data_IF_091313655597
#
_entry.id   IF_091313655597
#
_cell.length_a   1.000
_cell.length_b   1.000
_cell.length_c   1.000
_cell.angle_alpha   90.00
_cell.angle_beta   90.00
_cell.angle_gamma   90.00
#
_symmetry.space_group_name_H-M   'P 1'
#
loop_
_entity.id
_entity.type
_entity.pdbx_description
1 polymer ?
#
# COMPACT_ATOMS: atom_id res chain seq x y z
N UNK A 1 39.41 -6.70 -2.98
CA UNK A 1 38.88 -5.86 -2.20
C UNK A 1 38.43 -4.85 -2.90
N UNK A 2 36.82 -5.22 -3.86
CA UNK A 2 36.12 -4.54 -4.87
C UNK A 2 35.12 -3.61 -3.98
N UNK A 3 35.46 -1.80 -3.86
CA UNK A 3 34.20 -1.73 -3.25
C UNK A 3 33.33 -0.99 -4.53
N UNK A 4 32.49 -2.22 -4.40
CA UNK A 4 30.98 -1.63 -5.31
C UNK A 4 30.69 0.07 -4.77
N UNK A 5 30.88 1.06 -5.56
CA UNK A 5 30.30 2.15 -5.31
C UNK A 5 28.68 2.31 -5.78
N UNK A 6 27.83 1.91 -4.76
CA UNK A 6 26.54 1.89 -4.08
C UNK A 6 26.24 3.56 -5.14
N UNK A 7 25.50 3.16 -6.73
CA UNK A 7 25.34 4.66 -7.72
C UNK A 7 24.15 4.86 -6.33
N UNK A 8 23.90 6.09 -5.88
CA UNK A 8 22.62 6.39 -5.18
C UNK A 8 21.89 6.92 -6.19
N UNK A 9 20.73 5.85 -6.66
CA UNK A 9 19.75 5.85 -7.52
C UNK A 9 19.04 7.62 -6.80
N UNK A 10 19.18 8.71 -7.69
CA UNK A 10 18.49 9.27 -6.35
C UNK A 10 16.65 8.81 -7.01
N UNK A 11 16.21 9.28 -5.86
CA UNK A 11 14.89 8.52 -5.66
C UNK A 11 13.94 9.21 -6.42
N UNK A 12 13.25 8.62 -7.76
CA UNK A 12 12.82 9.36 -8.45
C UNK A 12 11.17 9.80 -7.94
N UNK A 13 11.04 11.14 -8.63
CA UNK A 13 10.01 11.72 -7.74
C UNK A 13 8.59 10.74 -7.66
N UNK A 14 7.57 11.15 -6.42
CA UNK A 14 6.36 10.17 -6.63
C UNK A 14 5.40 11.46 -7.64
N UNK A 15 4.41 10.56 -8.52
CA UNK A 15 3.72 11.23 -9.70
C UNK A 15 2.51 10.55 -8.73
N UNK A 16 1.26 11.38 -9.52
CA UNK A 16 0.09 11.33 -9.31
C UNK A 16 -0.57 10.96 -10.97
N UNK A 17 -1.08 9.29 -10.81
CA UNK A 17 -1.29 8.70 -12.16
C UNK A 17 -3.21 8.52 -11.90
N UNK A 18 -4.02 9.22 -13.03
CA UNK A 18 -5.13 8.15 -13.22
C UNK A 18 -5.41 7.51 -14.75
N UNK A 19 -5.91 6.28 -14.61
CA UNK A 19 -6.11 5.37 -15.89
C UNK A 19 -7.59 5.19 -16.03
N UNK A 20 -8.25 5.55 -15.34
CA UNK A 20 -9.96 5.23 -15.01
C UNK A 20 -10.04 4.13 -14.59
N UNK A 21 -8.97 3.33 -13.60
CA UNK A 21 -9.02 1.85 -13.21
C UNK A 21 -10.70 1.45 -12.57
N UNK A 22 -11.73 0.83 -12.56
CA UNK A 22 -12.59 0.43 -12.47
C UNK A 22 -12.78 0.45 -10.81
N UNK A 23 -11.94 -0.49 -10.41
CA UNK A 23 -11.83 -1.10 -9.02
C UNK A 23 -10.27 -0.90 -8.54
N UNK A 24 -9.90 -1.49 -7.36
CA UNK A 24 -8.88 -1.52 -6.61
C UNK A 24 -7.66 -2.59 -7.08
N UNK A 25 -8.42 -4.03 -7.58
CA UNK A 25 -7.60 -4.94 -8.13
C UNK A 25 -6.84 -4.68 -9.09
N UNK A 26 -7.81 -4.32 -10.12
CA UNK A 26 -7.60 -3.86 -11.71
C UNK A 26 -6.51 -2.69 -11.51
N UNK A 27 -6.23 -1.86 -10.67
CA UNK A 27 -5.36 -0.76 -10.66
C UNK A 27 -4.09 -1.57 -9.73
N UNK A 28 -4.12 -2.51 -8.45
CA UNK A 28 -2.99 -3.34 -8.35
C UNK A 28 -2.41 -4.21 -9.33
N UNK A 29 -3.25 -4.98 -10.01
CA UNK A 29 -2.87 -5.35 -10.66
C UNK A 29 -2.13 -4.66 -11.96
N UNK A 30 -2.46 -3.56 -12.50
CA UNK A 30 -1.22 -2.66 -13.38
C UNK A 30 -0.42 -2.26 -12.90
N UNK A 31 -0.82 -2.20 -11.37
CA UNK A 31 1.14 -1.60 -10.53
C UNK A 31 1.65 -2.56 -10.49
N UNK A 32 1.56 -4.19 -10.21
CA UNK A 32 2.37 -5.26 -10.31
C UNK A 32 2.66 -5.75 -11.40
N UNK A 33 2.03 -4.93 -12.64
CA UNK A 33 2.73 -5.64 -14.32
C UNK A 33 3.56 -4.56 -14.55
N UNK A 34 4.22 -3.42 -13.67
CA UNK A 34 4.89 -2.20 -14.59
C UNK A 34 6.74 -2.93 -14.13
N UNK A 35 7.28 -2.86 -15.43
CA UNK A 35 8.89 -3.48 -15.73
C UNK A 35 9.81 -1.36 -16.01
N UNK A 36 10.74 -1.34 -14.87
CA UNK A 36 10.78 -1.60 -13.65
C UNK A 36 10.15 -1.78 -12.89
N UNK A 37 9.38 -2.09 -11.73
CA UNK A 37 8.35 -1.82 -10.67
C UNK A 37 8.83 -0.78 -9.82
N UNK A 38 7.89 0.09 -9.55
CA UNK A 38 7.86 1.48 -8.74
C UNK A 38 8.16 1.17 -7.27
N UNK A 39 9.31 2.17 -6.91
CA UNK A 39 9.52 1.56 -5.58
C UNK A 39 8.80 2.09 -4.24
N UNK A 40 7.90 2.09 -4.83
CA UNK A 40 6.29 3.29 -3.82
C UNK A 40 5.63 3.25 -4.89
N UNK A 41 3.98 2.98 -4.24
CA UNK A 41 2.65 2.53 -5.39
C UNK A 41 1.81 2.86 -4.09
N UNK A 42 0.90 3.54 -4.36
CA UNK A 42 -0.73 3.78 -3.43
C UNK A 42 -1.82 3.96 -4.67
N UNK A 43 -2.92 3.07 -3.84
CA UNK A 43 -4.19 3.21 -4.49
C UNK A 43 -4.90 4.09 -3.56
N UNK A 44 -5.89 5.05 -4.50
CA UNK A 44 -6.34 5.94 -4.04
C UNK A 44 -7.54 6.05 -4.30
N UNK A 45 -8.80 6.10 -4.10
CA UNK A 45 -10.36 6.20 -4.17
C UNK A 45 -10.68 7.83 -4.44
N UNK A 46 -11.19 7.00 -5.58
CA UNK A 46 -11.74 9.31 -6.30
C UNK A 46 -12.82 8.93 -6.83
N UNK A 47 -13.66 10.22 -6.60
CA UNK A 47 -14.91 10.28 -6.80
C UNK A 47 -15.40 11.03 -8.68
N UNK A 48 -14.43 12.02 -8.38
CA UNK A 48 -14.79 12.81 -9.46
C UNK A 48 -13.07 12.68 -11.18
N UNK A 49 -14.06 11.81 -12.76
CA UNK A 49 -15.11 12.83 -12.66
C UNK A 49 -16.49 11.54 -12.52
N UNK A 50 -15.79 10.19 -12.03
CA UNK A 50 -16.80 9.25 -12.21
C UNK A 50 -15.86 8.20 -10.84
N UNK A 51 -16.57 7.47 -10.22
CA UNK A 51 -15.56 7.05 -8.95
C UNK A 51 -15.26 5.85 -9.59
N UNK A 52 -13.61 6.07 -9.18
CA UNK A 52 -12.62 5.26 -9.83
C UNK A 52 -11.47 5.30 -8.95
N UNK A 53 -10.30 4.66 -9.49
CA UNK A 53 -9.12 4.26 -8.86
C UNK A 53 -8.24 5.22 -9.39
N UNK A 54 -7.38 6.33 -8.69
CA UNK A 54 -6.13 6.73 -8.80
C UNK A 54 -5.16 6.12 -8.25
N UNK A 55 -4.07 6.47 -8.86
CA UNK A 55 -2.82 5.91 -8.01
C UNK A 55 -1.28 7.11 -7.98
N UNK A 56 -0.75 7.05 -6.61
CA UNK A 56 0.32 8.01 -7.00
C UNK A 56 2.03 6.86 -6.41
N UNK A 57 2.49 6.83 -7.04
CA UNK A 57 3.88 6.56 -7.17
C UNK A 57 5.30 7.26 -7.76
N UNK A 58 6.40 5.94 -7.32
CA UNK A 58 7.63 7.02 -7.61
C UNK A 58 7.49 6.47 -9.31
N UNK A 59 8.18 7.23 -10.08
CA UNK A 59 7.99 7.37 -11.45
C UNK A 59 7.20 8.37 -12.40
N UNK A 60 7.63 8.49 -13.86
CA UNK A 60 7.20 9.61 -14.32
C UNK A 60 5.56 8.68 -15.24
N UNK A 61 4.71 9.19 -15.19
CA UNK A 61 3.48 8.57 -15.83
C UNK A 61 2.54 9.70 -16.72
N UNK A 62 2.16 9.22 -17.91
CA UNK A 62 1.09 10.39 -18.42
C UNK A 62 -0.24 9.96 -17.66
N UNK A 63 -0.82 10.86 -17.61
CA UNK A 63 -2.23 10.96 -17.44
C UNK A 63 -3.16 11.49 -18.25
N UNK A 64 -4.26 11.03 -18.99
CA UNK A 64 -4.85 11.56 -19.75
C UNK A 64 -5.97 13.03 -18.89
N UNK A 65 -6.19 14.12 -19.81
CA UNK A 65 -6.24 15.65 -19.53
C UNK A 65 -7.05 15.74 -18.47
N UNK A 66 -8.56 15.14 -18.48
CA UNK A 66 -9.98 14.50 -18.13
C UNK A 66 -9.26 14.01 -16.79
N UNK A 67 -8.83 13.27 -16.55
CA UNK A 67 -8.28 12.72 -15.34
C UNK A 67 -7.33 13.50 -14.24
N UNK A 68 -6.38 14.16 -14.96
CA UNK A 68 -5.63 15.45 -14.26
C UNK A 68 -5.86 15.88 -12.98
N UNK A 69 -7.25 15.98 -12.51
CA UNK A 69 -7.80 16.62 -11.29
C UNK A 69 -7.88 14.78 -10.37
N UNK A 70 -8.35 14.20 -10.48
CA UNK A 70 -7.87 12.71 -9.88
C UNK A 70 -6.47 12.31 -9.99
N UNK A 71 -5.21 12.48 -10.72
CA UNK A 71 -4.20 12.39 -10.57
C UNK A 71 -3.32 13.24 -9.55
N UNK A 72 -3.78 14.58 -9.16
CA UNK A 72 -3.42 15.54 -8.58
C UNK A 72 -3.78 15.53 -7.05
N UNK A 73 -4.98 14.82 -7.00
CA UNK A 73 -5.71 14.45 -5.87
C UNK A 73 -5.13 13.01 -5.03
N UNK A 74 -4.42 12.23 -5.82
CA UNK A 74 -3.71 11.10 -5.52
C UNK A 74 -1.95 11.35 -5.15
N UNK A 75 -2.07 12.44 -5.72
CA UNK A 75 -0.69 12.96 -5.83
C UNK A 75 -0.40 13.25 -4.35
N UNK A 76 -1.49 14.19 -3.73
CA UNK A 76 -1.64 15.12 -2.35
C UNK A 76 -1.37 13.93 -1.15
N UNK A 77 -1.81 13.09 -1.39
CA UNK A 77 -1.15 11.80 -0.50
C UNK A 77 -2.00 11.69 1.00
N UNK A 78 -3.09 12.31 0.46
CA UNK A 78 -3.79 12.67 2.07
C UNK A 78 -4.48 11.07 2.23
N UNK A 79 -4.75 10.08 1.89
CA UNK A 79 -5.48 9.18 2.07
C UNK A 79 -4.87 7.87 0.95
N UNK A 80 -4.23 6.72 0.89
CA UNK A 80 -3.73 5.98 0.13
C UNK A 80 -3.87 4.56 1.01
N UNK A 81 -3.92 3.48 0.02
CA UNK A 81 -3.03 2.22 0.23
C UNK A 81 -2.27 1.61 -0.37
N UNK A 82 -1.34 1.21 0.41
CA UNK A 82 -0.14 1.06 -0.25
C UNK A 82 0.17 -0.51 -0.73
N UNK A 83 0.29 -0.46 -2.09
CA UNK A 83 0.73 -2.00 -2.98
C UNK A 83 1.95 -2.32 -3.45
N UNK A 84 3.04 -1.23 -3.28
CA UNK A 84 4.21 -1.55 -3.11
C UNK A 84 4.81 -0.34 -2.51
N UNK A 85 5.41 -0.89 -1.15
CA UNK A 85 6.43 -0.30 -0.34
C UNK A 85 7.83 -1.08 0.03
N UNK A 86 8.70 -0.32 0.46
CA UNK A 86 9.87 -0.99 1.26
C UNK A 86 9.55 -1.45 2.22
N UNK A 87 10.33 -3.47 1.68
CA UNK A 87 10.55 -4.31 2.25
C UNK A 87 8.98 -5.21 2.43
N UNK A 88 7.86 -4.67 1.44
CA UNK A 88 6.99 -5.38 1.32
C UNK A 88 6.92 -7.17 0.83
N UNK A 89 8.15 -7.37 0.10
CA UNK A 89 8.57 -8.89 -0.50
C UNK A 89 9.15 -9.64 0.79
N UNK A 90 9.47 -8.68 1.73
CA UNK A 90 9.92 -9.58 3.12
C UNK A 90 8.30 -9.80 4.29
N UNK A 91 7.39 -9.12 4.03
CA UNK A 91 6.06 -9.44 4.81
C UNK A 91 5.64 -10.98 4.09
N UNK A 92 6.16 -11.86 4.51
CA UNK A 92 5.70 -13.19 4.41
C UNK A 92 5.87 -14.43 5.56
N UNK A 93 4.43 -14.58 5.64
CA UNK A 93 4.24 -15.79 6.81
C UNK A 93 3.98 -15.10 8.30
N UNK A 94 4.69 -15.79 9.21
CA UNK A 94 4.43 -15.76 10.46
C UNK A 94 5.19 -14.55 10.94
N UNK A 95 5.29 -12.80 11.63
CA UNK A 95 6.45 -12.07 12.05
C UNK A 95 5.53 -11.86 12.95
N UNK A 96 6.86 -10.92 14.10
CA UNK A 96 6.43 -10.34 15.04
C UNK A 96 6.09 -8.92 14.72
N UNK A 97 5.09 -8.01 15.39
CA UNK A 97 4.96 -6.70 15.04
C UNK A 97 6.37 -5.88 14.87
N UNK A 98 7.38 -6.50 15.84
CA UNK A 98 8.58 -5.63 15.68
C UNK A 98 9.55 -6.05 14.65
N UNK A 99 9.63 -7.25 14.01
CA UNK A 99 10.04 -7.37 13.07
C UNK A 99 9.45 -6.90 11.55
N UNK A 100 8.41 -6.76 11.97
CA UNK A 100 7.52 -5.93 10.56
C UNK A 100 7.74 -4.52 10.41
N UNK A 101 8.03 -3.56 11.25
CA UNK A 101 8.26 -2.68 11.74
C UNK A 101 9.65 -2.12 11.09
N UNK A 102 10.95 -3.23 11.54
CA UNK A 102 11.68 -3.49 11.44
C UNK A 102 13.00 -3.43 9.85
N UNK A 103 12.15 -4.52 9.48
CA UNK A 103 12.08 -4.85 7.50
C UNK A 103 11.81 -4.20 6.96
N UNK A 104 10.50 -3.61 7.19
CA UNK A 104 9.52 -2.70 6.05
C UNK A 104 9.29 -1.21 6.08
N UNK A 105 8.58 -1.04 5.44
CA UNK A 105 8.45 0.89 5.41
C UNK A 105 7.45 1.07 6.17
N UNK A 106 6.62 -0.39 7.03
CA UNK A 106 5.15 0.34 7.76
C UNK A 106 5.70 0.95 9.12
N UNK A 107 5.50 2.26 9.58
CA UNK A 107 5.54 3.06 10.63
C UNK A 107 5.00 2.17 11.70
N UNK A 108 4.01 1.96 11.98
CA UNK A 108 2.80 1.65 13.25
C UNK A 108 1.73 0.66 12.48
N UNK A 109 1.40 -0.72 13.65
CA UNK A 109 0.78 -1.30 13.62
C UNK A 109 -0.20 -0.90 14.27
N UNK A 110 -1.88 -1.09 14.16
CA UNK A 110 -2.40 -0.77 15.04
C UNK A 110 -3.25 -2.41 14.73
N UNK A 111 -4.25 -2.17 15.66
CA UNK A 111 -5.45 -3.48 16.39
C UNK A 111 -6.86 -2.74 16.04
N UNK A 112 -7.49 -3.18 15.48
CA UNK A 112 -8.34 -2.24 14.92
C UNK A 112 -9.44 -2.68 16.32
N UNK A 113 -9.84 -1.34 16.56
CA UNK A 113 -10.81 -1.12 17.93
C UNK A 113 -9.84 -1.35 19.31
N UNK A 114 -8.54 -1.74 19.40
CA UNK A 114 -7.79 -1.56 20.61
C UNK A 114 -6.60 -0.59 20.60
N UNK A 115 -6.35 -0.37 19.36
CA UNK A 115 -4.60 0.65 19.75
C UNK A 115 -3.89 -0.20 18.94
N UNK A 116 -2.72 1.00 19.57
CA UNK A 116 -1.43 -0.10 18.64
C UNK A 116 -1.12 -1.59 19.34
N UNK A 117 -0.77 -2.76 18.47
CA UNK A 117 0.21 -3.45 18.86
C UNK A 117 1.21 -3.93 19.48
N UNK A 118 1.62 -4.33 20.68
CA UNK A 118 3.10 -5.06 21.31
C UNK A 118 3.72 -5.32 20.03
N UNK A 119 4.97 -5.04 20.11
CA UNK A 119 6.38 -5.21 19.69
C UNK A 119 6.56 -6.73 19.10
N UNK A 120 5.92 -7.56 20.37
CA UNK A 120 5.95 -9.27 20.72
C UNK A 120 4.18 -9.82 20.12
N UNK A 121 3.57 -9.06 19.69
CA UNK A 121 2.74 -9.70 18.97
C UNK A 121 3.11 -10.43 17.88
N UNK A 122 2.38 -11.40 17.41
CA UNK A 122 2.56 -12.44 16.19
C UNK A 122 1.74 -12.02 15.13
N UNK A 123 2.29 -11.69 14.30
CA UNK A 123 1.17 -10.82 13.33
C UNK A 123 1.75 -12.08 12.23
N UNK A 124 0.23 -12.75 11.68
CA UNK A 124 0.15 -13.94 10.06
C UNK A 124 -0.40 -12.75 9.05
N UNK A 125 0.97 -12.72 8.31
CA UNK A 125 0.65 -11.62 7.47
C UNK A 125 -0.21 -12.12 6.02
N UNK A 126 -0.38 -13.40 6.10
CA UNK A 126 -1.25 -14.08 5.22
C UNK A 126 -0.82 -13.71 3.58
N UNK A 127 0.73 -13.20 3.83
CA UNK A 127 1.12 -13.31 2.59
C UNK A 127 0.75 -11.66 1.64
N UNK A 128 0.17 -11.07 2.20
CA UNK A 128 -0.93 -10.26 2.06
C UNK A 128 -1.08 -8.90 2.77
N UNK A 129 -0.31 -7.79 2.48
CA UNK A 129 -0.39 -6.44 3.59
C UNK A 129 -0.39 -5.22 2.78
N UNK A 130 -1.50 -4.65 3.32
CA UNK A 130 -2.55 -3.46 2.68
C UNK A 130 -2.08 -2.58 3.75
N UNK A 131 -1.51 -1.73 4.18
CA UNK A 131 -0.68 -0.73 5.31
C UNK A 131 -1.43 0.87 4.18
N UNK A 132 -2.10 1.59 4.94
CA UNK A 132 -2.40 2.79 4.60
C UNK A 132 -2.05 4.14 4.62
N UNK A 133 -1.51 4.79 4.09
CA UNK A 133 -1.18 6.36 4.27
C UNK A 133 -2.11 7.06 5.08
N UNK A 134 -1.93 7.26 6.62
CA UNK A 134 -2.28 8.43 7.57
C UNK A 134 -1.69 8.94 8.20
N UNK A 135 -2.04 10.41 7.94
CA UNK A 135 -1.21 11.36 8.52
C UNK A 135 0.39 11.39 8.60
N UNK A 136 0.96 10.98 7.23
CA UNK A 136 2.21 10.98 6.75
C UNK A 136 2.61 9.47 7.30
N UNK A 137 2.14 8.60 8.20
CA UNK A 137 2.14 7.64 8.74
C UNK A 137 2.17 6.21 7.65
N UNK A 138 3.02 5.22 7.55
CA UNK A 138 2.39 4.01 6.71
C UNK A 138 1.50 3.25 8.07
N UNK A 139 0.53 2.96 8.30
CA UNK A 139 0.07 2.08 9.24
C UNK A 139 -0.53 0.98 8.52
N UNK A 140 -0.44 -0.50 9.31
CA UNK A 140 -1.13 -1.37 8.80
C UNK A 140 -1.99 -1.26 10.43
N UNK A 141 -3.52 -1.56 9.42
CA UNK A 141 -4.61 -2.01 10.54
C UNK A 141 -4.67 -3.78 10.83
N UNK A 142 -4.53 -4.35 11.44
CA UNK A 142 -4.76 -5.84 11.69
C UNK A 142 -5.87 -6.01 12.86
N UNK A 143 -6.51 -7.47 13.07
CA UNK A 143 -7.76 -7.87 13.93
C UNK A 143 -6.83 -9.10 14.29
N UNK A 144 -7.66 -8.89 15.44
CA UNK A 144 -7.26 -10.34 16.18
C UNK A 144 -8.25 -11.76 15.74
N UNK A 145 -7.23 -12.74 15.38
CA UNK A 145 -7.50 -13.97 14.95
C UNK A 145 -7.27 -15.29 15.78
N UNK A 146 -7.87 -16.39 15.91
CA UNK A 146 -7.90 -17.77 16.45
C UNK A 146 -6.21 -18.00 16.59
N UNK A 147 -5.93 -18.23 18.36
CA UNK A 147 -4.60 -18.64 18.38
C UNK A 147 -3.89 -17.75 18.98
N UNK A 148 -4.06 -16.31 19.24
CA UNK A 148 -3.93 -15.41 19.71
C UNK A 148 -2.76 -14.20 18.81
N UNK A 149 -3.05 -14.53 17.32
CA UNK A 149 -2.47 -13.82 16.45
C UNK A 149 -2.96 -12.94 15.91
N UNK A 150 -2.74 -11.96 15.41
CA UNK A 150 -2.64 -10.96 14.14
C UNK A 150 -3.04 -10.78 13.02
N UNK A 151 -3.77 -11.01 12.33
CA UNK A 151 -3.91 -10.64 10.77
C UNK A 151 -4.37 -9.62 10.28
N UNK A 152 -4.06 -9.21 8.96
CA UNK A 152 -3.90 -7.91 8.35
C UNK A 152 -5.76 -7.59 8.17
N UNK A 153 -5.89 -6.63 8.41
CA UNK A 153 -7.43 -6.19 8.23
C UNK A 153 -8.16 -6.35 6.72
N UNK A 154 -6.98 -5.62 5.82
CA UNK A 154 -7.47 -6.21 4.56
C UNK A 154 -7.06 -7.19 4.41
N UNK A 155 -7.90 -8.35 3.14
CA UNK A 155 -7.84 -9.52 2.57
C UNK A 155 -7.98 -9.66 1.33
N UNK A 156 -6.96 -10.58 0.59
CA UNK A 156 -6.68 -10.16 -0.72
C UNK A 156 -8.03 -10.41 -1.57
N UNK A 157 -8.52 -11.06 -1.30
CA UNK A 157 -10.35 -12.09 -2.04
C UNK A 157 -10.90 -11.36 -0.78
N UNK A 158 -11.29 -10.50 -0.84
CA UNK A 158 -12.47 -10.23 0.40
C UNK A 158 -13.96 -10.70 -0.56
N UNK A 159 -14.10 -11.30 0.91
CA UNK A 159 -15.60 -12.35 0.58
C UNK A 159 -16.51 -10.93 -0.16
N UNK A 160 -17.74 -11.01 -1.27
CA UNK A 160 -18.20 -9.85 -1.49
C UNK A 160 -19.29 -9.89 -0.75
N UNK A 161 -19.83 -8.75 -0.24
CA UNK A 161 -20.34 -8.26 0.88
C UNK A 161 -21.24 -7.30 0.29
N UNK A 162 -21.47 -6.37 -0.23
CA UNK A 162 -22.07 -5.73 -0.84
C UNK A 162 -22.09 -5.55 -2.48
N UNK A 163 -22.82 -6.50 -3.13
CA UNK A 163 -23.17 -6.73 -4.56
C UNK A 163 -24.43 -5.48 -4.51
N UNK A 164 -25.20 -5.75 -3.95
CA UNK A 164 -26.49 -4.94 -4.14
C UNK A 164 -27.04 -4.00 -3.03
N UNK A 165 -27.03 -2.90 -3.37
CA UNK A 165 -27.28 -1.99 -2.46
C UNK A 165 -27.56 -0.99 -3.15
#
# INVERSE_FOLDING_TARGET
MTLYRSVASTPSPVTGVSLGHRTTAEADHWILSLDPAPALACTHLVQSPFPHVAISMTGVFDTPAELQTAADDALSGKFGRAVIFPGVDQLVGRLTVGEVMKISAIDRVEVLGSGLADDADILDTRDFVRPQYRNGDLVLTTTPAAGGVLVPFETRDPTPCCADH
#
